data_IF_014600470570
#
_entry.id   IF_014600470570
#
_cell.length_a   1.000
_cell.length_b   1.000
_cell.length_c   1.000
_cell.angle_alpha   90.00
_cell.angle_beta   90.00
_cell.angle_gamma   90.00
#
_symmetry.space_group_name_H-M   'P 1'
#
loop_
_entity.id
_entity.type
_entity.pdbx_description
1 polymer ?
#
# COMPACT_ATOMS: atom_id res chain seq x y z
N UNK A 1 -13.05 -9.16 3.11
CA UNK A 1 -12.86 -7.74 2.92
C UNK A 1 -11.73 -6.74 3.78
N UNK A 2 -11.38 -5.68 3.44
CA UNK A 2 -10.30 -4.94 4.17
C UNK A 2 -10.96 -4.22 5.07
N UNK A 3 -12.54 -3.88 4.59
CA UNK A 3 -12.63 -2.56 5.70
C UNK A 3 -13.33 -3.38 6.89
N UNK A 4 -13.54 -4.72 7.04
CA UNK A 4 -14.19 -5.75 8.17
C UNK A 4 -13.16 -6.66 8.95
N UNK A 5 -12.79 -6.45 9.79
CA UNK A 5 -11.93 -6.67 10.79
C UNK A 5 -11.83 -7.84 11.15
N UNK A 6 -13.17 -8.61 11.16
CA UNK A 6 -13.29 -9.88 11.17
C UNK A 6 -13.12 -11.14 10.27
N UNK A 7 -12.92 -10.04 8.80
CA UNK A 7 -11.98 -10.93 7.47
C UNK A 7 -10.80 -11.04 7.76
N UNK A 8 -9.77 -9.81 8.49
CA UNK A 8 -8.70 -10.05 8.35
C UNK A 8 -8.37 -11.29 9.26
N UNK A 9 -8.76 -11.41 10.66
CA UNK A 9 -8.52 -12.70 11.54
C UNK A 9 -8.72 -13.77 10.77
N UNK A 10 -10.64 -13.86 10.07
CA UNK A 10 -10.86 -15.27 9.36
C UNK A 10 -9.64 -15.86 8.34
N UNK A 11 -9.57 -14.86 7.62
CA UNK A 11 -8.30 -14.64 6.24
C UNK A 11 -6.78 -15.19 7.15
N UNK A 12 -6.22 -15.15 7.96
CA UNK A 12 -5.06 -14.83 8.85
C UNK A 12 -4.96 -16.33 9.40
N UNK A 13 -6.41 -17.14 9.70
CA UNK A 13 -6.82 -18.00 10.56
C UNK A 13 -6.60 -19.28 9.31
N UNK A 14 -7.24 -19.17 8.51
CA UNK A 14 -7.94 -19.56 7.28
C UNK A 14 -6.18 -20.40 6.73
N UNK A 15 -5.07 -19.54 7.04
CA UNK A 15 -3.58 -20.13 6.95
C UNK A 15 -3.33 -21.61 7.37
N UNK A 16 -3.65 -21.96 8.62
CA UNK A 16 -3.85 -22.88 9.48
C UNK A 16 -1.93 -23.22 10.01
N UNK A 17 -1.39 -21.84 10.40
CA UNK A 17 -0.07 -22.04 10.45
C UNK A 17 1.06 -21.70 9.69
N UNK A 18 0.25 -21.77 7.93
CA UNK A 18 1.89 -21.61 6.45
C UNK A 18 2.11 -20.72 6.94
N UNK A 19 3.33 -20.82 6.86
CA UNK A 19 4.31 -19.53 6.67
C UNK A 19 3.72 -18.97 4.75
N UNK A 20 4.40 -17.56 5.10
CA UNK A 20 3.65 -16.61 4.04
C UNK A 20 5.25 -16.04 3.92
N UNK A 21 5.61 -15.99 2.88
CA UNK A 21 6.92 -15.32 2.25
C UNK A 21 7.04 -13.99 1.76
N UNK A 22 5.74 -13.03 1.17
CA UNK A 22 5.14 -12.34 1.37
C UNK A 22 3.39 -11.77 1.25
N UNK A 23 3.17 -10.53 1.81
CA UNK A 23 2.03 -9.94 2.10
C UNK A 23 2.13 -8.70 0.92
N UNK A 24 1.23 -8.76 0.40
CA UNK A 24 1.22 -7.53 -0.43
C UNK A 24 -0.46 -6.76 -0.18
N UNK A 25 -0.36 -5.42 0.21
CA UNK A 25 -1.15 -4.58 0.80
C UNK A 25 -1.53 -3.99 -0.12
N UNK A 26 -2.53 -4.29 -1.37
CA UNK A 26 -3.06 -4.05 -2.98
C UNK A 26 -4.13 -2.94 -2.38
N UNK A 27 -4.86 -3.31 -1.32
CA UNK A 27 -6.22 -2.96 -1.51
C UNK A 27 -6.49 -1.81 -1.25
N UNK A 28 -6.93 -0.89 -2.18
CA UNK A 28 -7.60 0.63 -2.55
C UNK A 28 -8.68 1.13 -3.10
N UNK A 29 -9.25 2.30 -2.59
CA UNK A 29 -10.13 2.85 -3.32
C UNK A 29 -9.78 4.36 -3.91
N UNK A 30 -10.32 5.03 -4.94
CA UNK A 30 -10.32 6.49 -4.81
C UNK A 30 -11.83 6.60 -5.60
N UNK A 31 -12.42 7.32 -4.36
CA UNK A 31 -13.86 7.53 -4.57
C UNK A 31 -14.71 8.57 -5.99
N UNK A 32 -13.62 9.52 -5.35
CA UNK A 32 -13.76 10.91 -6.42
C UNK A 32 -12.54 11.40 -7.08
N UNK A 33 -12.65 11.56 -8.32
CA UNK A 33 -11.50 12.37 -8.82
C UNK A 33 -11.41 13.96 -9.08
N UNK A 34 -13.10 14.62 -9.29
CA UNK A 34 -13.20 15.78 -9.79
C UNK A 34 -13.19 16.59 -8.76
N UNK A 35 -13.24 16.13 -7.02
CA UNK A 35 -13.43 16.85 -5.79
C UNK A 35 -12.68 18.16 -5.55
N UNK A 36 -13.65 19.30 -5.66
CA UNK A 36 -12.85 20.37 -5.10
C UNK A 36 -13.05 20.69 -3.85
N UNK A 37 -12.21 21.85 -3.14
CA UNK A 37 -12.68 22.59 -1.31
C UNK A 37 -13.89 22.97 -1.46
N UNK A 38 -14.59 23.63 -2.71
CA UNK A 38 -15.66 24.55 -2.95
C UNK A 38 -17.17 23.50 -3.07
N UNK A 39 -17.03 22.52 -3.93
CA UNK A 39 -18.03 21.29 -3.68
C UNK A 39 -17.89 20.87 -2.41
N UNK A 40 -16.87 20.84 -1.83
CA UNK A 40 -17.03 20.10 -0.40
C UNK A 40 -16.68 18.22 -0.47
N UNK A 41 -16.00 17.62 0.20
CA UNK A 41 -16.22 16.46 0.69
C UNK A 41 -17.24 15.39 1.59
N UNK A 42 -17.66 14.55 1.06
CA UNK A 42 -18.67 13.62 2.08
C UNK A 42 -17.64 13.37 3.45
N UNK A 43 -18.40 13.72 4.83
CA UNK A 43 -17.43 12.97 5.78
C UNK A 43 -16.99 11.37 5.99
N UNK A 44 -18.46 10.60 5.08
CA UNK A 44 -18.29 9.56 5.26
C UNK A 44 -17.67 8.88 3.91
N UNK A 45 -17.26 9.71 2.80
CA UNK A 45 -16.19 9.48 1.47
C UNK A 45 -14.80 9.35 2.54
N UNK A 46 -14.49 10.09 3.22
CA UNK A 46 -13.24 10.59 3.56
C UNK A 46 -13.31 9.34 4.94
N UNK A 47 -13.95 9.10 5.98
CA UNK A 47 -14.06 7.94 6.32
C UNK A 47 -13.84 6.61 5.73
N UNK A 48 -14.45 6.02 5.05
CA UNK A 48 -14.54 5.45 3.81
C UNK A 48 -13.30 5.27 3.05
N UNK A 49 -12.22 5.73 2.68
CA UNK A 49 -11.24 6.17 2.20
C UNK A 49 -9.97 5.35 2.74
N UNK A 50 -10.47 6.52 4.35
CA UNK A 50 -8.90 6.03 4.95
C UNK A 50 -9.65 4.39 5.85
N UNK A 51 -10.22 4.09 6.07
CA UNK A 51 -10.92 2.73 6.73
C UNK A 51 -9.83 2.16 5.62
N UNK A 52 -10.85 1.87 4.23
CA UNK A 52 -9.34 0.44 3.61
C UNK A 52 -8.58 1.40 3.04
N UNK A 53 -7.75 2.46 2.82
CA UNK A 53 -6.31 2.61 2.20
C UNK A 53 -5.76 2.59 3.36
N UNK A 54 -5.41 2.99 5.02
CA UNK A 54 -4.98 3.11 5.94
C UNK A 54 -5.37 2.25 7.00
N UNK A 55 -6.20 2.39 7.53
CA UNK A 55 -6.88 0.95 8.50
C UNK A 55 -6.91 -0.75 7.90
N UNK A 56 -7.43 -1.22 7.23
CA UNK A 56 -7.20 -2.15 6.42
C UNK A 56 -6.12 -2.50 6.05
N UNK A 57 -4.80 -1.47 5.64
CA UNK A 57 -3.52 -1.96 5.50
C UNK A 57 -2.93 -1.98 7.01
N UNK A 58 -3.14 -1.70 7.70
CA UNK A 58 -2.60 -1.75 9.19
C UNK A 58 -3.19 -3.11 9.47
N UNK A 59 -4.50 -3.44 9.82
CA UNK A 59 -5.13 -4.38 9.98
C UNK A 59 -4.35 -5.64 9.37
N UNK A 60 -4.55 -5.40 8.18
CA UNK A 60 -4.29 -6.70 6.93
C UNK A 60 -2.64 -6.95 7.58
N UNK A 61 -1.80 -5.97 7.46
CA UNK A 61 -0.53 -6.52 8.07
C UNK A 61 0.01 -7.16 9.61
N UNK A 62 -1.11 -6.85 10.58
CA UNK A 62 -1.02 -7.19 12.05
C UNK A 62 -1.41 -8.40 12.16
N UNK A 63 -2.62 -8.49 10.85
CA UNK A 63 -3.26 -10.27 11.13
C UNK A 63 -2.33 -10.97 10.38
N UNK A 64 -1.33 -10.93 9.72
CA UNK A 64 -0.65 -11.25 8.67
C UNK A 64 0.80 -11.93 9.49
N UNK A 65 1.16 -10.88 10.79
CA UNK A 65 2.39 -11.23 11.45
C UNK A 65 2.83 -12.57 11.39
N UNK A 66 2.31 -13.68 12.35
CA UNK A 66 2.26 -14.52 12.84
C UNK A 66 2.81 -15.34 11.94
N UNK A 67 1.80 -15.35 10.18
CA UNK A 67 2.68 -16.47 9.49
C UNK A 67 3.64 -15.99 8.50
N UNK A 68 4.10 -14.77 8.64
CA UNK A 68 5.27 -13.93 8.43
C UNK A 68 6.38 -14.10 8.75
N UNK A 69 6.00 -14.59 10.43
CA UNK A 69 7.08 -14.57 11.00
C UNK A 69 7.53 -16.17 10.95
N UNK A 70 6.51 -17.14 10.54
CA UNK A 70 7.12 -18.28 10.52
C UNK A 70 7.84 -18.62 8.86
N UNK A 71 7.93 -17.55 8.31
CA UNK A 71 8.38 -17.92 7.06
C UNK A 71 10.14 -17.41 7.06
N UNK A 72 10.88 -18.04 6.55
CA UNK A 72 12.50 -17.79 6.73
C UNK A 72 12.71 -16.39 6.04
N UNK A 73 12.28 -15.70 4.88
CA UNK A 73 12.57 -14.52 4.18
C UNK A 73 11.45 -13.82 3.95
N UNK A 74 10.14 -13.57 5.29
CA UNK A 74 9.26 -12.62 4.62
C UNK A 74 9.58 -11.47 4.39
N UNK A 75 8.31 -10.67 3.42
CA UNK A 75 8.37 -9.47 3.22
C UNK A 75 6.93 -9.03 3.31
N UNK A 76 6.92 -7.46 3.12
CA UNK A 76 5.48 -6.84 3.58
C UNK A 76 6.14 -6.06 2.22
N UNK A 77 5.53 -5.40 1.07
CA UNK A 77 5.06 -4.67 0.04
C UNK A 77 3.87 -3.86 0.38
N UNK A 78 3.94 -2.47 0.31
CA UNK A 78 2.65 -1.64 0.23
C UNK A 78 2.49 -0.74 -0.80
N UNK A 79 1.22 -0.91 -1.28
CA UNK A 79 0.91 -0.19 -2.64
C UNK A 79 0.25 0.87 -2.50
N UNK A 80 1.34 1.95 -2.61
CA UNK A 80 1.20 3.63 -2.00
C UNK A 80 0.61 4.23 -3.53
N UNK A 81 1.67 5.27 -3.58
CA UNK A 81 0.99 6.26 -5.29
C UNK A 81 2.16 6.85 -4.59
N UNK A 82 2.96 8.14 -6.26
CA UNK A 82 3.13 9.14 -6.03
C UNK A 82 2.54 10.43 -5.28
N UNK A 83 0.94 10.45 -5.58
CA UNK A 83 0.51 11.34 -4.93
C UNK A 83 0.49 11.47 -3.69
N UNK A 84 1.07 10.21 -3.04
CA UNK A 84 1.40 9.96 -1.15
C UNK A 84 2.14 11.72 -1.09
N UNK A 85 3.11 12.11 -2.16
CA UNK A 85 4.15 12.85 -1.91
C UNK A 85 3.85 14.78 -2.20
N UNK A 86 4.05 14.69 -0.76
CA UNK A 86 4.22 16.60 -0.64
C UNK A 86 4.77 17.55 -1.53
N UNK A 87 5.78 16.69 -2.18
CA UNK A 87 6.59 17.45 -3.60
C UNK A 87 5.94 17.10 -4.84
N UNK A 88 4.98 16.08 -5.14
CA UNK A 88 4.02 16.19 -6.13
C UNK A 88 2.51 16.67 -5.80
N UNK A 89 2.34 17.30 -5.31
CA UNK A 89 1.60 18.66 -5.17
C UNK A 89 1.05 18.95 -6.59
N UNK A 90 -0.62 18.64 -6.05
CA UNK A 90 -1.24 19.18 -7.22
C UNK A 90 -2.83 18.74 -6.92
N UNK A 91 -3.88 19.42 -8.15
CA UNK A 91 -5.16 19.57 -7.74
C UNK A 91 -5.91 18.79 -7.46
N UNK A 92 -7.37 18.52 -7.24
CA UNK A 92 -8.08 17.23 -6.73
C UNK A 92 -7.43 15.93 -5.75
N UNK A 93 -8.43 15.13 -5.90
CA UNK A 93 -8.22 14.00 -5.18
C UNK A 93 -7.74 13.99 -3.76
N UNK A 94 -8.04 14.98 -2.58
CA UNK A 94 -7.46 15.58 -1.58
C UNK A 94 -7.35 14.12 -0.59
N UNK A 95 -8.75 13.26 -0.34
CA UNK A 95 -8.66 12.27 0.41
C UNK A 95 -7.74 11.44 0.23
N UNK A 96 -7.68 10.96 -1.41
CA UNK A 96 -6.93 9.95 -2.20
C UNK A 96 -5.60 10.33 -1.42
N UNK A 97 -5.05 11.35 -1.29
CA UNK A 97 -3.86 12.17 -1.59
C UNK A 97 -3.24 11.73 -0.12
N UNK A 98 -4.05 12.48 0.59
CA UNK A 98 -3.50 12.69 2.52
C UNK A 98 -3.74 11.21 3.02
N UNK A 99 -4.94 9.75 2.18
CA UNK A 99 -5.06 8.49 2.47
C UNK A 99 -2.96 7.86 2.10
N UNK A 100 -3.02 8.17 0.96
CA UNK A 100 -1.98 7.67 0.43
C UNK A 100 -0.65 8.33 1.47
N UNK A 101 -0.54 9.27 2.06
CA UNK A 101 0.38 10.12 2.70
C UNK A 101 0.94 9.23 3.68
N UNK A 102 -0.89 8.91 4.50
CA UNK A 102 -1.03 8.27 5.43
C UNK A 102 -0.24 6.69 5.77
N UNK A 103 -0.94 6.32 4.67
CA UNK A 103 -0.28 4.70 4.43
C UNK A 103 1.23 4.74 3.96
N UNK A 104 1.68 5.28 3.65
CA UNK A 104 3.30 5.62 3.40
C UNK A 104 4.06 6.21 4.67
N UNK A 105 3.58 7.34 5.57
CA UNK A 105 3.90 6.99 7.21
C UNK A 105 3.77 6.02 7.58
N UNK A 106 3.07 5.19 7.94
CA UNK A 106 2.60 4.02 8.62
C UNK A 106 3.78 2.92 7.90
N UNK A 107 3.88 2.71 6.43
CA UNK A 107 4.73 1.90 5.75
C UNK A 107 6.35 2.45 6.73
N UNK A 108 6.22 3.43 6.70
CA UNK A 108 8.20 3.97 6.64
C UNK A 108 8.48 4.03 8.20
N UNK A 109 7.13 3.66 9.31
CA UNK A 109 7.67 3.64 10.76
C UNK A 109 7.54 2.28 10.61
N UNK A 110 6.31 1.31 10.41
CA UNK A 110 6.45 0.09 10.42
C UNK A 110 7.96 -0.87 10.15
N UNK A 111 8.74 -0.16 8.64
CA UNK A 111 10.10 -0.31 8.38
C UNK A 111 11.52 -0.04 9.61
N UNK A 112 11.17 0.45 10.44
CA UNK A 112 11.62 1.02 11.50
C UNK A 112 11.27 0.62 13.14
N UNK A 113 10.28 -0.48 13.21
CA UNK A 113 10.11 -0.86 14.62
C UNK A 113 10.74 -1.91 14.89
N UNK A 114 11.89 -1.51 16.06
CA UNK A 114 12.35 -3.13 16.65
C UNK A 114 11.72 -4.26 16.57
N UNK A 115 12.22 -5.26 15.97
CA UNK A 115 11.65 -6.51 15.00
C UNK A 115 12.62 -7.41 15.77
N UNK A 116 12.27 -8.40 16.75
CA UNK A 116 13.05 -9.27 16.38
C UNK A 116 13.15 -10.16 15.33
N UNK A 117 12.58 -10.00 14.10
CA UNK A 117 12.55 -11.02 12.85
C UNK A 117 12.95 -10.07 12.00
N UNK A 118 14.20 -10.22 10.94
CA UNK A 118 14.51 -9.48 9.98
C UNK A 118 13.25 -9.57 8.29
N UNK A 119 11.88 -8.75 8.98
CA UNK A 119 11.15 -8.16 8.06
C UNK A 119 11.28 -6.98 7.44
N UNK A 120 11.95 -6.68 6.16
CA UNK A 120 11.58 -5.74 5.65
C UNK A 120 10.21 -5.77 4.94
N UNK A 121 10.40 -4.12 4.92
CA UNK A 121 9.00 -3.57 4.56
C UNK A 121 9.01 -2.08 3.29
N UNK A 122 8.43 -2.68 2.01
CA UNK A 122 8.59 -1.87 1.15
C UNK A 122 7.21 -1.04 0.88
N UNK A 123 7.62 0.09 0.41
CA UNK A 123 6.57 1.18 -0.11
C UNK A 123 6.59 1.80 -2.24
N UNK A 124 5.67 1.00 -2.62
CA UNK A 124 5.81 0.80 -3.97
C UNK A 124 4.79 1.91 -4.64
N UNK A 125 4.92 2.91 -5.60
CA UNK A 125 4.21 3.07 -6.57
C UNK A 125 3.80 2.40 -7.83
N UNK A 126 2.73 2.11 -7.89
CA UNK A 126 2.61 1.02 -9.13
C UNK A 126 2.79 1.62 -10.50
N UNK A 127 2.83 3.25 -10.84
CA UNK A 127 2.87 3.74 -11.81
C UNK A 127 1.20 4.16 -12.18
N UNK A 128 0.95 5.20 -12.96
CA UNK A 128 -0.32 5.54 -13.86
C UNK A 128 -0.92 4.16 -14.76
N UNK A 129 -1.70 3.21 -14.27
CA UNK A 129 -2.08 1.58 -14.54
C UNK A 129 -3.24 1.87 -15.27
N UNK A 130 -3.50 1.06 -16.48
CA UNK A 130 -4.97 0.98 -16.78
C UNK A 130 -5.74 -0.19 -16.56
N UNK A 131 -6.52 0.54 -15.77
CA UNK A 131 -7.20 -0.42 -14.52
C UNK A 131 -8.61 0.54 -14.53
N UNK A 132 -9.85 -0.04 -13.67
CA UNK A 132 -11.27 0.53 -13.56
C UNK A 132 -10.51 2.16 -12.71
N UNK A 133 -9.51 2.41 -11.40
CA UNK A 133 -8.95 3.23 -11.11
C UNK A 133 -8.41 4.03 -11.91
N UNK A 134 -7.48 3.53 -12.67
CA UNK A 134 -6.74 4.69 -13.15
C UNK A 134 -7.45 4.75 -14.93
N UNK A 135 -8.30 4.38 -15.12
CA UNK A 135 -9.24 4.77 -16.47
C UNK A 135 -7.82 4.30 -17.68
N UNK A 136 -8.52 4.35 -18.62
CA UNK A 136 -8.46 3.77 -19.97
C UNK A 136 -6.61 4.90 -20.63
N UNK A 137 -6.96 5.83 -20.17
CA UNK A 137 -5.79 6.71 -20.85
C UNK A 137 -4.49 6.82 -19.93
N UNK A 138 -4.79 5.78 -19.01
CA UNK A 138 -3.43 5.53 -18.14
C UNK A 138 -2.25 5.24 -18.78
N UNK A 139 -0.93 5.78 -18.31
CA UNK A 139 0.16 5.19 -19.18
C UNK A 139 0.86 4.09 -19.38
N UNK A 140 0.66 3.08 -18.45
CA UNK A 140 1.06 1.36 -18.41
C UNK A 140 -0.01 0.28 -18.39
N UNK A 141 0.22 -0.65 -18.75
CA UNK A 141 -0.62 -1.77 -18.53
C UNK A 141 -0.74 -2.28 -17.14
N UNK A 142 -1.39 -3.32 -16.72
CA UNK A 142 -1.00 -3.76 -15.52
C UNK A 142 0.10 -4.57 -15.20
N UNK A 143 0.21 -5.42 -16.58
CA UNK A 143 1.37 -6.53 -16.78
C UNK A 143 2.83 -5.89 -16.94
N UNK A 144 2.90 -4.55 -16.89
CA UNK A 144 4.18 -3.79 -17.12
C UNK A 144 4.23 -3.08 -15.23
N UNK A 145 3.11 -2.87 -15.25
CA UNK A 145 3.13 -2.49 -13.23
C UNK A 145 3.76 -3.43 -12.57
N UNK A 146 2.64 -4.89 -12.81
CA UNK A 146 3.34 -5.89 -11.76
C UNK A 146 4.62 -6.59 -11.84
N UNK A 147 5.00 -6.36 -13.17
CA UNK A 147 6.11 -7.07 -13.18
C UNK A 147 7.09 -6.01 -12.63
N UNK A 148 7.42 -4.92 -13.03
CA UNK A 148 7.75 -4.14 -12.17
C UNK A 148 7.77 -3.79 -10.80
N UNK A 149 6.76 -3.74 -10.14
CA UNK A 149 6.72 -4.40 -8.97
C UNK A 149 7.59 -5.95 -8.32
N UNK A 150 6.99 -6.81 -8.76
CA UNK A 150 7.77 -8.08 -8.63
C UNK A 150 9.52 -8.19 -8.57
N UNK A 151 9.35 -7.47 -10.08
CA UNK A 151 11.82 -6.80 -9.40
C UNK A 151 12.01 -6.03 -8.29
N UNK A 152 10.82 -5.19 -7.85
CA UNK A 152 11.14 -4.56 -6.35
C UNK A 152 11.17 -4.90 -5.67
N UNK A 153 10.27 -5.56 -5.44
CA UNK A 153 9.80 -6.97 -4.07
C UNK A 153 10.67 -7.73 -4.00
N UNK A 154 11.33 -8.12 -5.10
CA UNK A 154 11.98 -9.82 -4.98
C UNK A 154 13.71 -9.02 -4.69
N UNK A 155 13.78 -7.85 -4.89
CA UNK A 155 15.05 -6.84 -4.35
C UNK A 155 14.71 -6.89 -2.84
N UNK A 156 13.95 -6.47 -2.10
CA UNK A 156 13.73 -6.21 -0.70
C UNK A 156 14.18 -6.92 0.06
N UNK A 157 15.20 -6.15 0.95
CA UNK A 157 15.72 -7.11 1.76
C UNK A 157 15.67 -5.71 3.42
N UNK A 158 16.69 -5.99 4.67
CA UNK A 158 16.91 -5.58 5.33
C UNK A 158 17.79 -3.56 4.71
N UNK A 159 18.62 -4.20 4.20
CA UNK A 159 19.42 -3.07 3.67
C UNK A 159 18.26 -2.41 3.10
N UNK A 160 17.50 -1.88 2.29
CA UNK A 160 16.44 -1.26 1.77
C UNK A 160 15.24 -1.35 2.31
N UNK A 161 15.09 -1.12 3.59
CA UNK A 161 13.95 -1.09 4.23
C UNK A 161 13.30 -0.29 4.38
N UNK A 162 11.94 0.26 4.32
CA UNK A 162 11.18 1.34 4.19
C UNK A 162 11.68 1.87 2.76
N UNK A 163 12.16 1.44 1.50
CA UNK A 163 12.03 2.42 0.49
C UNK A 163 10.92 2.54 -0.14
N UNK A 164 11.02 3.96 -0.42
CA UNK A 164 9.72 4.24 -1.06
C UNK A 164 10.58 4.71 -3.24
N UNK A 165 9.83 3.56 -3.67
CA UNK A 165 10.02 4.03 -5.29
C UNK A 165 8.83 3.57 -6.10
N UNK A 166 8.58 3.51 -7.56
CA UNK A 166 8.11 3.35 -8.52
C UNK A 166 8.34 2.17 -9.05
N UNK A 167 7.43 1.22 -9.77
CA UNK A 167 7.26 0.28 -10.37
C UNK A 167 8.90 -0.11 -11.24
N UNK A 168 9.80 0.75 -11.61
CA UNK A 168 10.80 1.09 -12.69
C UNK A 168 11.92 1.16 -11.30
N UNK A 169 11.82 0.92 -10.05
CA UNK A 169 12.83 1.52 -8.88
C UNK A 169 13.24 2.54 -8.82
N UNK A 170 12.74 3.94 -9.35
CA UNK A 170 12.90 5.23 -9.26
C UNK A 170 12.60 5.57 -7.61
N UNK A 171 13.70 5.90 -7.19
CA UNK A 171 13.30 6.62 -5.67
C UNK A 171 12.36 7.92 -5.95
N UNK A 172 11.39 7.85 -4.95
CA UNK A 172 10.03 8.59 -5.20
C UNK A 172 10.34 10.08 -3.49
N UNK A 173 10.04 11.23 -3.56
CA UNK A 173 10.28 11.92 -2.87
C UNK A 173 9.12 11.92 -2.05
N UNK A 174 8.94 12.40 -1.08
CA UNK A 174 8.08 12.18 0.17
C UNK A 174 7.61 13.65 0.98
#
# INVERSE_FOLDING_TARGET
DVNDPASHEAFAASLNGTPVDLYIANAGINIRKDESVDTGYAADEWAQTFQTNVTGVFLGIQSMLPALRAAPAPKIAIISSQLASSTNSGTGMLTYRASKAAVLNLGRNLAKEPKPENLPVGIFHPGWVVTDMGGAGADITVDVSASGLVKRIDTLSMANTGIYEDYKGDALPY
#
